data_IF_476744981546
#
_entry.id   IF_476744981546
#
_cell.length_a   1.000
_cell.length_b   1.000
_cell.length_c   1.000
_cell.angle_alpha   90.00
_cell.angle_beta   90.00
_cell.angle_gamma   90.00
#
_symmetry.space_group_name_H-M   'P 1'
#
loop_
_entity.id
_entity.type
_entity.pdbx_description
1 polymer ?
#
# COMPACT_ATOMS: atom_id res chain seq x y z
N UNK A 1 -2.51 26.82 -10.56
CA UNK A 1 -3.15 25.47 -11.20
C UNK A 1 -4.13 24.91 -10.41
N UNK A 2 -5.85 24.86 -11.59
CA UNK A 2 -6.89 23.72 -11.19
C UNK A 2 -6.63 22.94 -10.75
N UNK A 3 -7.57 22.33 -9.69
CA UNK A 3 -7.33 20.72 -9.47
C UNK A 3 -7.39 19.99 -10.45
N UNK A 4 -6.74 18.96 -10.54
CA UNK A 4 -7.33 18.46 -11.37
C UNK A 4 -8.97 18.07 -11.30
N UNK A 5 -9.74 17.68 -12.02
CA UNK A 5 -10.87 16.93 -12.32
C UNK A 5 -10.85 15.81 -11.24
N UNK A 6 -11.73 15.60 -10.59
CA UNK A 6 -11.53 14.57 -9.82
C UNK A 6 -11.43 12.94 -10.36
N UNK A 7 -10.46 12.06 -10.16
CA UNK A 7 -9.78 11.11 -10.72
C UNK A 7 -11.33 10.25 -11.42
N UNK A 8 -11.41 10.00 -12.44
CA UNK A 8 -12.45 9.22 -13.49
C UNK A 8 -12.48 7.80 -12.71
N UNK A 9 -13.01 7.71 -11.54
CA UNK A 9 -13.04 6.50 -11.25
C UNK A 9 -14.75 5.67 -11.37
N UNK A 10 -14.54 4.45 -11.84
CA UNK A 10 -15.66 3.81 -12.63
C UNK A 10 -15.95 2.59 -11.89
N UNK A 11 -16.73 2.60 -11.22
CA UNK A 11 -17.16 1.05 -10.32
C UNK A 11 -18.53 0.56 -10.77
N UNK A 12 -18.07 -1.04 -11.19
CA UNK A 12 -19.42 -1.48 -12.18
C UNK A 12 -19.34 -3.04 -11.21
N UNK A 13 -20.80 -3.27 -11.55
CA UNK A 13 -21.56 -4.80 -10.75
C UNK A 13 -20.88 -5.08 -8.89
N UNK A 14 -20.50 -3.54 -8.15
CA UNK A 14 -20.11 -3.37 -6.82
C UNK A 14 -21.86 -2.98 -6.25
N UNK A 15 -21.82 -3.16 -4.27
CA UNK A 15 -22.92 -2.93 -3.58
C UNK A 15 -23.13 -1.12 -3.48
N UNK A 16 -23.72 -0.76 -3.92
CA UNK A 16 -23.87 0.60 -3.43
C UNK A 16 -22.64 1.41 -2.41
N UNK A 17 -22.88 0.70 -1.06
CA UNK A 17 -21.54 1.42 -0.44
C UNK A 17 -20.22 1.76 -0.94
N UNK A 18 -19.81 0.68 -1.85
CA UNK A 18 -18.30 0.25 -2.40
C UNK A 18 -18.70 1.94 -3.61
N UNK A 19 -19.88 2.45 -4.06
CA UNK A 19 -19.99 2.76 -5.18
C UNK A 19 -19.71 4.35 -4.58
N UNK A 20 -20.27 4.93 -3.09
CA UNK A 20 -20.62 6.00 -2.21
C UNK A 20 -19.23 6.15 -1.86
N UNK A 21 -18.33 4.85 -1.58
CA UNK A 21 -16.89 4.86 -0.86
C UNK A 21 -15.86 5.55 -2.28
N UNK A 22 -16.24 4.97 -3.14
CA UNK A 22 -15.05 5.66 -4.27
C UNK A 22 -15.36 7.38 -4.89
N UNK A 23 -16.68 7.22 -4.04
CA UNK A 23 -17.01 9.02 -4.39
C UNK A 23 -16.29 9.92 -3.17
N UNK A 24 -16.14 9.34 -2.20
CA UNK A 24 -15.76 9.80 -1.18
C UNK A 24 -14.11 10.20 -1.38
N UNK A 25 -13.85 11.57 -1.28
CA UNK A 25 -12.54 11.72 -1.81
C UNK A 25 -11.38 11.82 0.02
N UNK A 26 -10.69 11.45 -0.24
CA UNK A 26 -9.81 11.25 1.23
C UNK A 26 -8.47 12.05 0.62
N UNK A 27 -8.01 12.55 -0.33
CA UNK A 27 -6.73 13.13 -0.10
C UNK A 27 -6.83 14.48 0.21
N UNK A 28 -5.77 15.10 0.89
CA UNK A 28 -5.32 15.99 1.50
C UNK A 28 -3.51 16.79 1.33
N UNK A 29 -4.06 18.33 1.45
CA UNK A 29 -3.43 19.39 1.15
C UNK A 29 -3.06 20.10 1.58
N UNK A 30 -3.85 20.51 2.98
CA UNK A 30 -3.24 21.31 4.19
C UNK A 30 -1.98 20.83 4.42
N UNK A 31 -1.05 21.58 4.95
CA UNK A 31 -0.06 21.09 5.44
C UNK A 31 0.50 20.30 6.70
N UNK A 32 1.28 18.88 6.27
CA UNK A 32 1.44 17.90 7.31
C UNK A 32 2.24 18.74 8.33
N UNK A 33 1.52 17.74 9.56
CA UNK A 33 2.22 18.69 10.75
C UNK A 33 3.85 17.50 11.43
N UNK A 34 4.61 18.10 12.11
CA UNK A 34 5.88 17.62 12.02
C UNK A 34 6.21 18.04 13.41
N UNK A 35 6.15 17.15 14.49
CA UNK A 35 6.65 17.07 16.26
C UNK A 35 8.07 17.06 16.24
N UNK A 36 8.41 17.80 17.34
CA UNK A 36 10.44 17.06 17.90
C UNK A 36 9.68 17.00 18.95
N UNK A 37 10.66 15.74 19.49
CA UNK A 37 11.10 15.23 20.93
C UNK A 37 12.02 15.23 21.48
N UNK A 38 12.53 16.41 22.17
CA UNK A 38 13.76 16.39 22.71
C UNK A 38 14.12 15.64 23.69
N UNK A 39 15.26 15.01 23.34
CA UNK A 39 15.81 13.38 24.21
C UNK A 39 14.49 12.72 23.76
N UNK A 40 14.17 12.55 22.95
CA UNK A 40 13.09 11.44 22.47
C UNK A 40 13.84 9.96 22.26
N UNK A 41 13.14 8.88 23.08
CA UNK A 41 13.23 8.13 23.18
C UNK A 41 12.29 6.96 22.68
N UNK A 42 12.79 6.23 21.50
CA UNK A 42 12.35 5.40 20.86
C UNK A 42 12.60 3.43 21.15
N UNK A 43 11.54 2.77 22.16
CA UNK A 43 11.59 1.86 22.13
C UNK A 43 11.27 0.60 21.43
N UNK A 44 11.75 -0.70 21.63
CA UNK A 44 11.63 -1.53 20.70
C UNK A 44 9.97 -1.64 20.56
N UNK A 45 9.39 -2.31 19.75
CA UNK A 45 7.76 -2.85 19.58
C UNK A 45 7.97 -4.10 20.42
N UNK A 46 6.48 -3.74 20.92
CA UNK A 46 6.04 -5.36 21.67
C UNK A 46 4.67 -5.17 21.08
N UNK A 47 4.29 -6.78 20.76
CA UNK A 47 2.68 -7.53 20.73
C UNK A 47 2.02 -7.16 21.86
N UNK A 48 0.81 -6.62 21.41
CA UNK A 48 -0.39 -6.42 22.49
C UNK A 48 -1.90 -6.66 22.15
N UNK A 49 -2.90 -6.96 22.40
CA UNK A 49 -3.81 -6.54 22.72
C UNK A 49 -4.45 -5.35 22.85
N UNK A 50 -4.82 -5.06 21.55
CA UNK A 50 -5.86 -3.52 21.71
C UNK A 50 -7.26 -4.26 21.47
N UNK A 51 -8.05 -3.57 22.39
CA UNK A 51 -9.72 -3.49 22.46
C UNK A 51 -10.10 -2.73 21.46
N UNK A 52 -11.00 -3.47 20.70
CA UNK A 52 -12.04 -2.53 19.92
C UNK A 52 -13.23 -2.96 20.26
N UNK A 53 -13.82 -1.17 20.62
CA UNK A 53 -15.10 -1.24 21.35
C UNK A 53 -16.12 -1.28 19.64
N UNK A 54 -16.85 -2.22 19.44
CA UNK A 54 -17.67 -2.16 18.27
C UNK A 54 -19.13 -2.30 19.10
N UNK A 55 -20.21 -1.32 19.24
CA UNK A 55 -21.36 -1.80 19.56
C UNK A 55 -22.37 -2.65 20.32
N UNK A 56 -21.54 -4.04 19.76
CA UNK A 56 -22.49 -4.89 19.63
C UNK A 56 -20.88 -6.28 20.02
N UNK A 57 -20.12 -5.81 20.42
CA UNK A 57 -19.60 -7.49 21.09
C UNK A 57 -17.66 -6.98 21.39
N UNK A 58 -17.08 -6.98 22.67
CA UNK A 58 -16.16 -6.90 22.29
C UNK A 58 -14.96 -7.82 22.07
N UNK A 59 -14.19 -7.44 20.80
CA UNK A 59 -12.80 -8.00 20.38
C UNK A 59 -11.69 -7.30 20.31
N UNK A 60 -10.55 -8.47 20.26
CA UNK A 60 -9.08 -7.87 20.55
C UNK A 60 -8.27 -8.24 19.33
N UNK A 61 -7.51 -6.87 18.73
CA UNK A 61 -6.45 -7.40 17.66
C UNK A 61 -5.34 -7.11 18.50
N UNK A 62 -4.63 -7.72 17.53
CA UNK A 62 -3.17 -7.62 17.70
C UNK A 62 -2.22 -6.55 17.18
N UNK A 63 -2.17 -5.48 18.09
CA UNK A 63 -1.36 -4.19 17.60
C UNK A 63 -0.11 -4.19 18.30
N UNK A 64 0.51 -2.98 18.66
CA UNK A 64 1.94 -2.77 19.40
C UNK A 64 2.17 -1.61 20.05
N UNK A 65 2.81 -2.21 21.04
CA UNK A 65 3.20 -0.99 21.69
C UNK A 65 4.36 -0.40 20.78
N UNK A 66 4.34 0.93 21.34
CA UNK A 66 5.23 1.43 20.49
C UNK A 66 5.49 3.35 20.35
N UNK A 67 5.64 3.80 19.69
CA UNK A 67 5.76 5.15 19.24
C UNK A 67 7.23 5.95 19.87
N UNK A 68 7.06 7.15 20.02
CA UNK A 68 8.40 8.36 20.93
C UNK A 68 7.68 8.55 21.61
N UNK A 69 8.61 9.03 22.43
CA UNK A 69 8.36 9.28 24.00
C UNK A 69 9.11 10.72 24.31
N UNK A 70 8.69 11.39 25.44
CA UNK A 70 9.84 12.35 25.80
C UNK A 70 10.35 11.70 26.75
N UNK A 71 11.85 12.85 27.41
CA UNK A 71 12.46 11.99 28.60
C UNK A 71 11.72 12.37 30.25
N UNK A 72 9.99 12.47 30.31
CA UNK A 72 8.96 12.00 30.94
C UNK A 72 8.60 11.49 30.56
N UNK A 73 8.78 10.58 30.07
CA UNK A 73 7.53 9.07 29.21
C UNK A 73 6.50 9.44 29.25
N UNK A 74 6.15 10.37 28.79
CA UNK A 74 5.08 10.87 27.50
C UNK A 74 5.33 10.60 26.07
N UNK A 75 4.19 9.65 25.50
CA UNK A 75 4.18 9.54 24.53
C UNK A 75 3.72 10.64 23.61
N UNK A 76 4.83 11.05 22.15
CA UNK A 76 4.40 11.83 20.88
C UNK A 76 2.99 11.58 20.50
N UNK A 77 1.85 11.99 20.49
CA UNK A 77 0.47 11.15 19.58
C UNK A 77 1.02 10.76 18.19
N UNK A 78 1.38 11.68 17.37
CA UNK A 78 1.80 11.77 16.03
C UNK A 78 2.38 10.32 16.05
N UNK A 79 2.97 9.76 16.81
CA UNK A 79 3.84 8.82 16.83
C UNK A 79 3.19 7.34 16.55
N UNK A 80 1.94 7.36 17.23
CA UNK A 80 1.31 6.06 16.96
C UNK A 80 0.41 5.65 15.61
N UNK A 81 0.60 4.25 15.44
CA UNK A 81 -0.15 4.46 14.23
C UNK A 81 -1.52 3.56 14.31
N UNK A 82 -1.86 4.20 13.21
CA UNK A 82 -3.52 4.59 13.05
C UNK A 82 -3.93 3.78 11.80
N UNK A 83 -4.93 3.30 11.80
CA UNK A 83 -5.68 2.12 10.55
C UNK A 83 -7.29 2.43 10.94
N UNK A 84 -7.57 3.31 9.62
CA UNK A 84 -9.75 3.93 9.61
C UNK A 84 -9.56 4.66 10.82
N UNK A 85 -10.34 4.09 11.72
CA UNK A 85 -10.45 5.28 12.92
C UNK A 85 -9.76 4.51 14.38
N UNK A 86 -9.26 3.07 14.33
CA UNK A 86 -8.80 2.53 15.23
C UNK A 86 -7.32 2.65 15.28
N UNK A 87 -6.56 2.80 16.62
CA UNK A 87 -5.28 3.05 16.82
C UNK A 87 -4.53 1.59 16.81
N UNK A 88 -3.93 1.11 15.87
CA UNK A 88 -3.23 0.02 15.83
C UNK A 88 -1.79 -0.25 16.68
N UNK A 89 -1.28 0.56 16.91
CA UNK A 89 -0.11 0.72 18.32
C UNK A 89 -0.68 1.70 19.38
N UNK A 90 0.19 1.48 20.68
CA UNK A 90 -0.83 2.30 21.99
C UNK A 90 0.68 2.68 22.85
N UNK A 91 1.05 3.01 23.69
CA UNK A 91 1.82 3.48 24.73
C UNK A 91 2.32 2.44 25.59
N UNK A 92 3.54 2.59 25.75
CA UNK A 92 3.87 1.65 27.24
C UNK A 92 3.90 2.59 28.35
N UNK A 93 3.14 1.65 29.48
CA UNK A 93 3.09 1.94 30.93
C UNK A 93 4.17 2.90 31.31
N UNK A 94 3.96 3.64 32.70
CA UNK A 94 5.50 4.41 33.01
C UNK A 94 6.18 3.34 33.68
N UNK A 95 7.64 3.11 33.30
CA UNK A 95 8.74 2.19 33.37
C UNK A 95 8.78 0.99 33.28
N UNK A 96 8.06 0.51 32.17
CA UNK A 96 7.72 -0.83 30.67
C UNK A 96 8.90 -0.53 30.04
N UNK A 97 9.28 0.72 29.44
CA UNK A 97 10.49 1.11 29.07
C UNK A 97 12.19 0.32 29.08
N UNK A 98 12.92 -0.47 28.82
CA UNK A 98 13.95 -0.80 29.54
C UNK A 98 15.31 -0.01 29.50
N UNK A 99 16.29 -0.53 29.38
CA UNK A 99 17.60 0.30 29.31
C UNK A 99 17.46 1.21 28.09
N UNK A 100 17.98 2.45 27.98
CA UNK A 100 18.15 3.14 26.89
C UNK A 100 19.44 3.35 26.57
N UNK A 101 20.02 2.98 25.01
CA UNK A 101 21.13 3.09 24.52
C UNK A 101 20.80 4.93 24.08
N UNK A 102 21.94 5.90 24.15
CA UNK A 102 21.89 7.26 23.87
C UNK A 102 22.85 7.18 22.48
N UNK A 103 22.39 7.35 21.13
CA UNK A 103 23.08 7.71 20.57
C UNK A 103 22.85 9.42 20.01
N UNK A 104 23.71 10.28 19.37
CA UNK A 104 24.04 11.55 19.71
C UNK A 104 23.22 12.17 18.36
N UNK A 105 23.01 13.36 18.46
CA UNK A 105 22.67 14.09 16.82
C UNK A 105 20.79 13.77 16.87
N UNK A 106 20.32 14.07 15.17
CA UNK A 106 19.23 14.01 15.72
C UNK A 106 18.57 12.46 14.66
N UNK A 107 17.13 11.96 14.53
CA UNK A 107 16.75 11.33 13.90
C UNK A 107 15.14 11.35 13.58
N UNK A 108 14.76 10.92 12.54
CA UNK A 108 13.38 11.02 11.93
C UNK A 108 13.05 9.26 12.43
N UNK A 109 11.64 9.82 13.14
CA UNK A 109 10.95 8.19 13.32
C UNK A 109 9.83 8.30 11.66
N UNK A 110 10.02 6.61 11.41
CA UNK A 110 9.40 6.45 10.40
C UNK A 110 8.16 5.69 10.32
N UNK A 111 8.23 5.45 11.86
CA UNK A 111 6.90 4.32 12.01
C UNK A 111 7.32 2.87 12.22
N UNK A 112 6.38 2.21 11.82
CA UNK A 112 6.36 0.71 12.12
C UNK A 112 6.89 -0.09 10.76
N UNK A 113 8.08 -1.03 10.61
CA UNK A 113 8.45 -1.67 9.91
C UNK A 113 7.47 -3.08 9.48
N UNK A 114 7.08 -2.96 8.42
CA UNK A 114 5.92 -3.93 7.87
C UNK A 114 6.69 -5.06 7.01
N UNK A 115 6.27 -6.53 7.22
CA UNK A 115 7.19 -7.27 6.28
C UNK A 115 6.13 -7.53 4.89
N UNK A 116 4.61 -7.07 4.84
CA UNK A 116 4.30 -7.44 3.83
C UNK A 116 4.13 -6.37 2.71
N UNK A 117 4.41 -6.48 1.94
CA UNK A 117 4.56 -5.64 0.71
C UNK A 117 3.62 -4.77 0.63
N UNK A 118 2.68 -4.72 0.53
CA UNK A 118 1.34 -3.39 0.57
C UNK A 118 1.03 -2.64 1.83
N UNK A 119 0.98 -3.59 3.01
CA UNK A 119 1.56 -2.67 4.55
C UNK A 119 2.68 -2.17 4.41
N UNK A 120 3.89 -2.38 3.77
CA UNK A 120 5.36 -1.53 3.64
C UNK A 120 5.14 -0.42 3.13
N UNK A 121 4.82 -0.47 1.78
CA UNK A 121 4.27 0.77 0.66
C UNK A 121 3.55 1.72 1.42
N UNK A 122 2.52 1.36 2.09
CA UNK A 122 1.48 2.35 2.26
C UNK A 122 1.19 2.78 3.99
N UNK A 123 2.37 2.09 4.79
CA UNK A 123 2.60 2.23 6.19
C UNK A 123 3.95 2.61 6.47
N UNK A 124 4.79 1.80 6.11
CA UNK A 124 6.10 1.72 6.62
C UNK A 124 6.73 3.21 5.66
N UNK A 125 6.16 3.52 4.78
CA UNK A 125 6.76 4.73 3.96
C UNK A 125 5.54 5.97 4.67
N UNK A 126 5.12 6.12 5.02
CA UNK A 126 3.77 7.38 5.20
C UNK A 126 4.27 8.51 5.80
N UNK A 127 5.57 8.32 6.45
CA UNK A 127 6.47 9.27 6.91
C UNK A 127 7.88 9.70 6.36
N UNK A 128 8.31 8.91 5.33
CA UNK A 128 9.31 9.24 4.64
C UNK A 128 9.32 10.38 3.61
N UNK A 129 7.70 11.49 3.26
CA UNK A 129 7.91 12.65 2.84
C UNK A 129 8.70 13.48 3.38
N UNK A 130 8.67 13.41 4.47
CA UNK A 130 9.49 14.51 5.69
C UNK A 130 11.00 14.58 5.09
N UNK A 131 11.63 13.23 5.42
CA UNK A 131 13.43 13.11 4.68
C UNK A 131 13.59 13.68 3.35
N UNK A 132 12.52 13.04 2.61
CA UNK A 132 13.32 13.29 1.28
C UNK A 132 12.97 14.84 0.91
N UNK A 133 11.79 15.51 1.09
CA UNK A 133 11.44 17.15 0.76
C UNK A 133 12.39 17.90 1.83
N UNK A 134 13.16 17.40 3.46
CA UNK A 134 13.92 18.10 3.56
C UNK A 134 15.31 17.75 3.58
N UNK A 135 15.86 16.91 2.33
CA UNK A 135 17.02 16.33 2.12
C UNK A 135 17.55 15.70 3.69
N UNK A 136 17.21 15.58 4.52
CA UNK A 136 17.51 15.34 5.80
C UNK A 136 18.69 14.26 5.74
N UNK A 137 19.76 14.07 6.26
CA UNK A 137 21.09 13.14 6.12
C UNK A 137 21.30 12.10 7.30
N UNK A 138 20.35 12.29 8.22
CA UNK A 138 20.67 11.79 9.74
C UNK A 138 20.01 10.45 9.63
N UNK A 139 19.67 9.59 10.90
CA UNK A 139 19.08 8.38 10.97
C UNK A 139 17.94 8.04 11.06
N UNK A 140 17.19 7.22 10.26
CA UNK A 140 15.50 7.20 9.67
C UNK A 140 15.41 5.73 10.89
N UNK A 141 14.45 5.92 11.78
CA UNK A 141 14.52 5.07 12.73
C UNK A 141 13.00 4.29 12.70
N UNK A 142 12.89 3.24 12.53
CA UNK A 142 11.57 2.20 12.47
C UNK A 142 11.56 1.48 13.52
N UNK A 143 10.36 1.05 14.51
CA UNK A 143 10.24 0.36 14.86
C UNK A 143 9.94 -1.37 14.46
N UNK A 144 10.37 -1.89 15.20
CA UNK A 144 10.48 -3.80 14.33
C UNK A 144 8.96 -5.04 14.75
N UNK A 145 7.69 -4.48 13.94
CA UNK A 145 6.82 -5.30 13.79
C UNK A 145 7.49 -7.15 13.42
N UNK A 146 8.77 -7.41 13.02
CA UNK A 146 8.55 -8.16 12.16
C UNK A 146 9.40 -9.66 12.99
N UNK A 147 9.46 -9.17 14.16
CA UNK A 147 10.42 -9.95 14.99
C UNK A 147 11.79 -10.11 14.35
N UNK A 148 12.87 -11.14 15.27
CA UNK A 148 14.12 -10.75 14.45
C UNK A 148 14.51 -11.22 12.78
N UNK A 149 13.17 -11.00 12.43
CA UNK A 149 13.36 -11.35 11.31
C UNK A 149 14.02 -10.03 10.27
N UNK A 150 14.17 -10.19 9.33
CA UNK A 150 15.16 -8.82 8.84
C UNK A 150 14.26 -8.52 7.58
N UNK A 151 14.02 -7.36 7.09
CA UNK A 151 13.51 -6.62 6.07
C UNK A 151 13.58 -7.40 4.67
N UNK A 152 12.62 -7.26 4.17
CA UNK A 152 12.61 -8.39 2.47
C UNK A 152 13.74 -7.54 1.79
N UNK A 153 14.15 -7.96 0.89
CA UNK A 153 14.78 -7.81 -0.02
C UNK A 153 14.56 -6.59 -0.98
N UNK A 154 13.24 -6.49 -1.12
CA UNK A 154 12.76 -5.63 -2.47
C UNK A 154 12.24 -3.88 -1.32
N UNK A 155 12.27 -4.16 0.03
CA UNK A 155 12.34 -2.89 1.26
C UNK A 155 13.61 -2.78 1.30
N UNK A 156 14.49 -3.53 1.34
CA UNK A 156 15.61 -2.87 1.18
C UNK A 156 16.12 -2.42 -0.22
N UNK A 157 15.82 -2.68 -1.62
CA UNK A 157 15.69 -2.08 -2.98
C UNK A 157 15.24 -0.93 -2.85
N UNK A 158 13.95 -0.60 -1.75
CA UNK A 158 13.72 0.72 -1.99
C UNK A 158 14.50 1.58 -1.07
N UNK A 159 14.82 1.48 -0.22
CA UNK A 159 15.80 2.18 0.84
C UNK A 159 17.81 2.70 -0.23
N UNK A 160 17.83 1.73 -1.29
CA UNK A 160 19.04 1.89 -1.88
C UNK A 160 18.73 2.70 -2.78
N UNK A 161 17.30 2.50 -3.68
CA UNK A 161 16.51 3.51 -4.38
C UNK A 161 16.96 4.68 -4.27
N UNK A 162 16.57 5.33 -2.69
CA UNK A 162 16.65 6.42 -2.14
C UNK A 162 18.50 6.89 -1.45
N UNK A 163 18.78 5.89 -2.05
CA UNK A 163 20.27 6.05 -1.10
C UNK A 163 20.39 6.07 0.51
N UNK A 164 19.17 5.45 1.15
CA UNK A 164 19.38 5.53 2.38
C UNK A 164 20.12 4.56 3.44
N UNK A 165 20.30 3.33 2.66
CA UNK A 165 20.53 1.86 3.09
C UNK A 165 21.36 1.93 4.60
N UNK A 166 22.46 3.05 4.53
CA UNK A 166 23.30 2.96 6.11
C UNK A 166 22.54 3.68 6.79
N UNK A 167 21.51 4.27 6.86
CA UNK A 167 20.64 5.72 7.42
C UNK A 167 19.60 4.46 7.93
N UNK A 168 19.15 3.59 7.61
CA UNK A 168 17.76 2.75 8.09
C UNK A 168 18.40 1.80 9.36
N UNK A 169 17.92 2.50 10.30
CA UNK A 169 17.96 2.18 11.66
C UNK A 169 16.73 1.18 11.81
N UNK A 170 16.33 -0.51 12.71
CA UNK A 170 15.64 -0.78 12.57
C UNK A 170 15.62 -1.25 14.10
N UNK A 171 14.77 -0.78 15.25
CA UNK A 171 15.34 -0.77 16.75
C UNK A 171 14.73 -2.08 17.25
N UNK A 172 15.66 -3.13 18.06
CA UNK A 172 14.84 -3.93 18.80
C UNK A 172 15.24 -3.96 20.28
N UNK A 173 15.91 -2.54 20.32
CA UNK A 173 15.81 -2.28 22.06
C UNK A 173 15.30 -0.62 22.38
N UNK A 174 15.65 0.12 23.26
CA UNK A 174 15.05 1.19 23.63
C UNK A 174 16.38 2.23 23.25
N UNK A 175 16.13 3.24 21.80
CA UNK A 175 17.23 3.94 21.90
C UNK A 175 17.01 5.28 21.72
N UNK A 176 17.81 6.53 22.32
CA UNK A 176 17.27 7.82 22.49
C UNK A 176 18.21 8.51 21.72
N UNK A 177 17.99 9.59 21.26
CA UNK A 177 18.16 10.86 20.28
C UNK A 177 18.39 11.87 21.07
N UNK A 178 19.19 13.17 20.44
CA UNK A 178 18.96 14.39 21.39
C UNK A 178 17.62 15.08 20.82
N UNK A 179 17.29 14.79 19.65
CA UNK A 179 16.04 15.35 19.13
C UNK A 179 15.78 14.29 18.06
N UNK A 180 13.95 13.59 18.43
CA UNK A 180 13.29 12.69 17.26
C UNK A 180 12.38 13.62 16.42
N UNK A 181 12.70 13.38 15.33
CA UNK A 181 11.81 14.41 14.19
C UNK A 181 10.62 13.49 14.00
N UNK A 182 9.40 13.34 14.61
CA UNK A 182 7.83 12.54 13.84
C UNK A 182 7.02 13.68 12.94
N UNK A 183 7.28 13.19 11.90
CA UNK A 183 6.67 14.04 10.68
C UNK A 183 4.67 12.72 10.90
N UNK A 184 4.07 13.90 10.74
CA UNK A 184 2.81 13.07 10.76
C UNK A 184 2.52 12.32 9.43
N UNK A 185 1.81 11.27 9.65
CA UNK A 185 1.44 10.17 8.93
C UNK A 185 0.83 10.93 7.40
N UNK A 186 1.27 10.75 6.09
CA UNK A 186 0.99 11.17 4.69
C UNK A 186 -0.36 10.32 4.26
N UNK A 187 -0.27 8.83 4.95
CA UNK A 187 -1.35 8.05 4.48
C UNK A 187 -1.53 7.33 5.49
N UNK A 188 -3.16 7.20 5.80
CA UNK A 188 -3.43 6.38 7.13
C UNK A 188 -4.68 5.08 5.99
N UNK A 189 -4.38 3.59 6.40
CA UNK A 189 -5.21 2.98 5.70
C UNK A 189 -6.99 3.33 6.22
N UNK A 190 -7.43 3.72 5.13
CA UNK A 190 -8.99 3.52 4.43
C UNK A 190 -9.50 5.17 4.96
N UNK A 191 -8.65 5.87 5.57
CA UNK A 191 -8.82 6.83 6.59
C UNK A 191 -8.66 8.11 5.20
N UNK A 192 -7.24 8.42 5.04
CA UNK A 192 -6.80 9.90 4.35
C UNK A 192 -5.55 9.22 3.57
N UNK A 193 -5.14 10.09 2.78
CA UNK A 193 -4.06 10.25 1.68
C UNK A 193 -3.24 11.72 1.69
N UNK A 194 -2.12 11.96 1.52
CA UNK A 194 -2.03 13.31 1.44
C UNK A 194 -0.79 13.24 0.50
N UNK A 195 -0.65 14.94 -0.62
CA UNK A 195 -0.08 14.92 -1.61
C UNK A 195 1.61 14.38 -1.46
N UNK A 196 2.04 15.14 -0.19
CA UNK A 196 3.60 14.68 -0.31
C UNK A 196 3.53 12.76 -0.07
N UNK A 197 2.83 12.18 0.36
CA UNK A 197 2.67 10.70 0.51
C UNK A 197 3.92 10.27 -0.60
N UNK A 198 3.35 10.64 -1.89
CA UNK A 198 4.18 10.05 -2.78
C UNK A 198 5.51 10.70 -3.17
N UNK A 199 6.31 11.30 -2.28
CA UNK A 199 7.88 12.31 -2.52
C UNK A 199 8.58 10.93 -2.68
N UNK A 200 8.69 9.63 -1.96
CA UNK A 200 9.60 8.86 -1.42
C UNK A 200 9.11 8.18 -2.70
N UNK A 201 8.18 7.43 -3.18
CA UNK A 201 8.26 6.90 -4.58
C UNK A 201 8.53 7.23 -5.88
N UNK A 202 8.50 8.93 -5.78
CA UNK A 202 8.85 9.65 -6.74
C UNK A 202 10.45 9.79 -7.21
N UNK A 203 10.62 9.84 -5.76
CA UNK A 203 12.49 9.94 -5.74
C UNK A 203 13.15 8.26 -6.21
N UNK A 204 12.15 7.34 -5.60
CA UNK A 204 13.17 6.44 -5.78
C UNK A 204 12.44 6.05 -7.03
N UNK A 205 11.52 6.05 -7.90
CA UNK A 205 10.95 5.92 -9.40
C UNK A 205 12.09 6.57 -10.60
N UNK A 206 12.18 7.39 -10.07
CA UNK A 206 13.31 8.53 -10.98
C UNK A 206 14.96 7.86 -10.69
N UNK A 207 15.61 7.12 -9.71
CA UNK A 207 16.67 6.55 -9.60
C UNK A 207 16.62 4.93 -10.33
N UNK A 208 15.06 4.52 -10.25
CA UNK A 208 15.06 3.13 -10.59
C UNK A 208 14.89 3.31 -12.40
N UNK A 209 15.05 3.97 -13.09
CA UNK A 209 15.21 4.70 -14.60
C UNK A 209 16.90 4.47 -14.84
N UNK A 210 17.60 4.26 -13.82
CA UNK A 210 19.10 3.29 -14.18
C UNK A 210 19.16 2.19 -14.51
N UNK A 211 18.11 1.67 -14.34
CA UNK A 211 18.21 0.36 -14.10
C UNK A 211 17.29 -0.26 -15.85
N UNK A 212 16.92 0.66 -16.77
CA UNK A 212 15.79 0.81 -17.48
C UNK A 212 16.14 -0.62 -18.75
N UNK A 213 17.77 -0.73 -18.71
CA UNK A 213 18.22 -1.66 -19.42
C UNK A 213 18.01 -3.19 -19.21
N UNK A 214 17.52 -3.44 -18.13
CA UNK A 214 17.49 -4.89 -17.63
C UNK A 214 15.88 -5.28 -18.08
N UNK A 215 14.97 -4.23 -18.50
CA UNK A 215 13.58 -4.14 -18.79
C UNK A 215 13.52 -4.32 -20.34
N UNK A 216 13.78 -3.57 -21.01
CA UNK A 216 13.80 -3.53 -22.68
C UNK A 216 13.70 -4.90 -23.02
N UNK A 217 13.71 -6.13 -22.89
CA UNK A 217 13.24 -6.96 -23.29
C UNK A 217 12.04 -7.49 -22.57
N UNK A 218 11.73 -7.47 -21.64
CA UNK A 218 10.72 -7.84 -20.80
C UNK A 218 9.21 -6.58 -21.17
N UNK A 219 9.52 -5.72 -21.57
CA UNK A 219 8.39 -4.80 -22.03
C UNK A 219 8.17 -4.56 -23.79
N UNK A 220 7.15 -4.96 -24.18
CA UNK A 220 6.95 -4.84 -25.82
C UNK A 220 6.61 -3.26 -25.43
N UNK A 221 7.11 -2.78 -27.00
CA UNK A 221 6.59 -1.11 -27.12
C UNK A 221 5.17 -1.16 -28.09
N UNK A 222 4.79 -2.06 -28.51
CA UNK A 222 3.35 -2.15 -29.27
C UNK A 222 2.19 -3.28 -28.10
N UNK A 223 2.48 -3.46 -27.42
CA UNK A 223 1.52 -4.08 -26.11
C UNK A 223 0.71 -2.71 -25.99
N UNK A 224 -0.63 -3.34 -26.18
CA UNK A 224 -1.93 -2.54 -25.53
C UNK A 224 -1.58 -2.06 -23.77
N UNK A 225 -0.97 -3.02 -23.13
CA UNK A 225 -1.18 -2.51 -21.45
C UNK A 225 0.11 -3.48 -20.90
N UNK A 226 -0.32 -3.44 -19.58
CA UNK A 226 0.33 -4.94 -18.48
C UNK A 226 -1.31 -5.34 -17.68
N UNK A 227 -0.67 -6.52 -17.81
CA UNK A 227 -1.53 -7.56 -17.15
C UNK A 227 -0.95 -7.68 -15.88
N UNK A 228 -1.41 -7.79 -14.57
CA UNK A 228 -0.57 -8.05 -13.31
C UNK A 228 -1.05 -9.21 -13.06
N UNK A 229 -0.41 -10.43 -13.22
CA UNK A 229 -1.28 -11.79 -13.13
C UNK A 229 -0.73 -12.21 -11.69
N UNK A 230 -1.69 -12.99 -11.09
CA UNK A 230 -1.46 -13.74 -9.26
C UNK A 230 -1.23 -15.29 -9.62
N UNK A 231 -1.14 -15.11 -11.19
CA UNK A 231 -1.76 -17.29 -11.19
C UNK A 231 -0.44 -18.06 -11.00
N UNK A 232 1.06 -17.05 -10.46
CA UNK A 232 1.93 -17.65 -9.75
C UNK A 232 2.39 -17.42 -8.65
N UNK A 233 1.39 -16.60 -7.95
CA UNK A 233 1.66 -16.13 -6.10
C UNK A 233 1.84 -17.02 -5.19
N UNK A 234 1.08 -18.34 -5.57
CA UNK A 234 0.95 -19.48 -4.91
C UNK A 234 -0.02 -19.19 -3.53
N UNK A 235 -0.74 -17.88 -3.52
CA UNK A 235 -1.30 -17.56 -2.15
C UNK A 235 -2.90 -16.38 -2.35
N UNK A 236 -3.91 -17.21 -2.19
CA UNK A 236 -5.15 -16.03 -2.58
C UNK A 236 -5.11 -16.47 -3.84
N UNK A 237 -5.38 -17.57 -4.46
CA UNK A 237 -5.41 -17.41 -5.63
C UNK A 237 -6.77 -17.02 -6.61
N UNK A 238 -7.37 -16.80 -7.55
CA UNK A 238 -8.40 -16.53 -8.66
C UNK A 238 -8.73 -17.74 -9.24
N UNK A 239 -9.79 -18.75 -9.06
CA UNK A 239 -10.18 -19.91 -9.88
C UNK A 239 -10.79 -19.19 -11.15
N UNK A 240 -10.07 -19.33 -12.38
CA UNK A 240 -10.02 -18.78 -13.67
C UNK A 240 -9.31 -17.31 -14.01
N UNK A 241 -8.87 -17.29 -12.90
CA UNK A 241 -7.95 -15.72 -13.45
C UNK A 241 -6.86 -16.53 -14.79
N UNK A 242 -6.59 -17.48 -14.68
CA UNK A 242 -5.73 -18.50 -15.69
C UNK A 242 -6.24 -18.01 -17.58
N UNK A 243 -7.56 -17.58 -17.33
CA UNK A 243 -8.52 -17.75 -18.67
C UNK A 243 -8.29 -16.25 -19.02
N UNK A 244 -8.85 -15.14 -18.08
CA UNK A 244 -8.23 -13.53 -18.16
C UNK A 244 -6.66 -13.67 -18.48
N UNK A 245 -5.79 -14.00 -17.92
CA UNK A 245 -4.47 -14.18 -18.42
C UNK A 245 -3.96 -13.99 -19.66
N UNK A 246 -5.26 -15.48 -20.37
CA UNK A 246 -5.03 -15.86 -21.84
C UNK A 246 -5.38 -15.29 -22.37
N UNK A 247 -6.77 -14.26 -22.02
CA UNK A 247 -8.08 -13.14 -22.87
C UNK A 247 -6.76 -11.95 -22.80
N UNK A 248 -6.34 -11.39 -22.19
CA UNK A 248 -5.60 -10.06 -22.02
C UNK A 248 -4.30 -10.43 -23.10
N UNK A 249 -3.67 -11.30 -22.79
CA UNK A 249 -2.54 -12.05 -23.56
C UNK A 249 -2.92 -12.05 -25.53
N UNK A 250 -3.68 -12.38 -25.54
CA UNK A 250 -4.60 -12.42 -26.94
C UNK A 250 -4.85 -11.08 -27.88
N UNK A 251 -4.88 -10.15 -26.65
CA UNK A 251 -4.98 -8.60 -27.14
C UNK A 251 -4.13 -7.81 -26.58
N UNK A 252 -2.79 -7.93 -27.34
CA UNK A 252 -1.80 -7.49 -27.26
C UNK A 252 -1.37 -6.87 -25.67
N UNK A 253 -1.69 -7.71 -24.57
CA UNK A 253 -1.50 -6.90 -23.31
C UNK A 253 0.27 -8.43 -22.81
N UNK A 254 1.08 -7.48 -22.38
CA UNK A 254 1.74 -8.10 -21.77
C UNK A 254 1.54 -8.57 -20.27
N UNK A 255 1.89 -10.55 -19.74
CA UNK A 255 1.44 -10.57 -18.47
C UNK A 255 2.59 -10.26 -17.57
N UNK A 256 2.46 -10.15 -16.43
CA UNK A 256 3.68 -9.99 -15.68
C UNK A 256 2.82 -11.09 -14.25
N UNK A 257 3.82 -11.58 -13.75
CA UNK A 257 4.01 -11.87 -12.89
C UNK A 257 5.01 -11.14 -11.46
N UNK A 258 4.41 -10.30 -11.14
CA UNK A 258 5.33 -9.06 -10.14
C UNK A 258 6.03 -9.62 -9.03
N UNK A 259 5.95 -10.84 -8.68
CA UNK A 259 6.19 -11.34 -7.34
C UNK A 259 7.68 -11.86 -7.65
N UNK A 260 7.63 -12.47 -8.83
CA UNK A 260 9.01 -12.63 -9.46
C UNK A 260 9.99 -11.92 -10.40
N UNK A 261 9.95 -10.66 -10.13
CA UNK A 261 10.78 -9.62 -10.56
C UNK A 261 11.26 -9.20 -9.67
N UNK A 262 12.10 -8.58 -10.03
CA UNK A 262 13.14 -7.32 -8.95
C UNK A 262 12.60 -6.34 -8.68
N UNK A 263 12.22 -5.72 -8.13
CA UNK A 263 11.79 -4.67 -7.77
C UNK A 263 12.11 -3.48 -8.46
N UNK A 264 12.90 -3.04 -8.49
CA UNK A 264 13.61 -1.75 -9.61
C UNK A 264 12.83 -2.31 -11.01
N UNK A 265 12.82 -3.79 -11.52
CA UNK A 265 12.01 -3.97 -12.58
C UNK A 265 10.50 -4.07 -12.59
N UNK A 266 9.76 -3.99 -10.94
CA UNK A 266 8.35 -3.62 -10.81
C UNK A 266 8.40 -2.53 -11.25
N UNK A 267 9.03 -1.58 -10.71
CA UNK A 267 9.09 -0.44 -10.80
C UNK A 267 8.70 0.42 -12.58
N UNK A 268 9.86 -0.52 -12.88
CA UNK A 268 10.02 0.04 -14.34
C UNK A 268 8.74 -0.39 -15.57
N UNK A 269 8.15 -1.97 -14.89
CA UNK A 269 7.02 -2.03 -15.53
C UNK A 269 6.32 -1.36 -15.63
N UNK A 270 5.84 -0.91 -14.31
CA UNK A 270 4.61 0.00 -13.97
C UNK A 270 4.79 1.49 -14.85
N UNK A 271 6.06 1.73 -14.66
CA UNK A 271 6.49 3.39 -15.33
C UNK A 271 6.16 2.97 -16.84
N UNK A 272 7.00 2.25 -17.59
CA UNK A 272 6.31 2.13 -19.06
C UNK A 272 4.60 2.11 -19.88
N UNK A 273 3.74 1.17 -19.22
CA UNK A 273 2.96 0.83 -19.48
C UNK A 273 1.85 1.87 -19.05
N UNK A 274 1.12 2.77 -20.19
CA UNK A 274 -0.10 3.56 -19.56
C UNK A 274 -1.45 2.77 -19.45
N UNK A 275 -1.24 1.28 -19.67
CA UNK A 275 -2.75 0.80 -19.24
C UNK A 275 -2.16 -0.10 -18.15
N UNK A 276 -2.55 -0.34 -17.35
CA UNK A 276 -2.52 -1.71 -16.03
C UNK A 276 -3.50 -2.21 -16.20
N UNK A 277 -4.12 -3.49 -16.19
CA UNK A 277 -5.19 -4.56 -15.97
C UNK A 277 -4.51 -5.66 -14.93
N UNK A 278 -5.72 -5.88 -14.13
CA UNK A 278 -5.00 -7.04 -13.21
C UNK A 278 -6.16 -7.51 -11.87
N UNK A 279 -5.76 -8.45 -11.54
CA UNK A 279 -6.50 -8.70 -10.22
C UNK A 279 -6.27 -8.10 -8.86
N UNK A 280 -6.89 -7.31 -8.62
CA UNK A 280 -6.87 -6.31 -7.37
C UNK A 280 -5.90 -6.63 -6.78
N UNK A 281 -4.89 -5.75 -6.28
CA UNK A 281 -4.25 -6.43 -5.25
C UNK A 281 -2.50 -5.44 -4.73
N UNK A 282 -2.02 -5.60 -4.15
CA UNK A 282 -0.97 -4.63 -3.75
C UNK A 282 0.55 -4.74 -4.63
N UNK A 283 0.11 -5.36 -5.79
CA UNK A 283 1.35 -4.99 -7.11
C UNK A 283 0.40 -3.23 -7.24
N UNK A 284 -0.59 -3.29 -7.45
CA UNK A 284 -1.11 -2.31 -7.96
C UNK A 284 -0.54 -0.84 -7.13
N UNK A 285 -0.08 -0.86 -5.81
CA UNK A 285 0.62 -0.30 -5.22
C UNK A 285 1.87 0.30 -6.11
N UNK A 286 2.60 -0.44 -7.33
CA UNK A 286 3.74 0.54 -7.53
C UNK A 286 3.28 1.29 -8.34
N UNK A 287 2.67 1.69 -9.02
CA UNK A 287 1.93 2.49 -9.36
C UNK A 287 2.11 3.95 -8.63
N UNK A 288 2.50 4.10 -7.30
CA UNK A 288 2.70 5.19 -6.83
C UNK A 288 4.53 5.98 -6.90
N UNK A 289 5.29 5.00 -7.86
CA UNK A 289 6.49 5.28 -8.50
C UNK A 289 6.30 5.45 -10.15
N UNK A 290 5.00 5.75 -10.16
CA UNK A 290 5.05 6.46 -12.01
C UNK A 290 5.05 7.94 -11.78
N UNK A 291 4.99 8.48 -12.41
CA UNK A 291 5.18 9.79 -12.94
C UNK A 291 3.87 10.42 -13.08
N UNK A 292 3.74 9.71 -14.43
CA UNK A 292 2.14 9.89 -15.08
C UNK A 292 0.69 9.15 -14.48
N UNK A 293 -0.50 9.33 -14.34
CA UNK A 293 -1.66 9.05 -14.59
C UNK A 293 -1.23 8.00 -15.25
N UNK A 294 -1.84 6.86 -14.80
CA UNK A 294 -2.65 5.38 -15.67
C UNK A 294 -3.93 5.17 -15.80
N UNK A 295 -3.97 4.47 -16.91
CA UNK A 295 -5.50 3.48 -16.85
C UNK A 295 -5.64 2.28 -16.06
N UNK A 296 -6.04 2.14 -15.18
CA UNK A 296 -6.05 1.19 -14.43
C UNK A 296 -7.30 0.70 -14.29
N UNK A 297 -7.29 -0.95 -14.47
CA UNK A 297 -8.46 -1.87 -14.73
C UNK A 297 -8.35 -3.00 -13.52
N UNK A 298 -8.73 -2.89 -12.42
CA UNK A 298 -9.34 -3.50 -11.22
C UNK A 298 -9.79 -4.95 -11.43
N UNK A 299 -9.57 -5.98 -11.24
CA UNK A 299 -10.35 -7.28 -11.27
C UNK A 299 -10.95 -7.49 -10.54
N UNK A 300 -11.90 -7.23 -9.14
CA UNK A 300 -12.32 -7.50 -7.70
C UNK A 300 -12.58 -8.97 -7.67
N UNK A 301 -11.88 -9.65 -6.90
CA UNK A 301 -11.92 -11.15 -6.17
C UNK A 301 -13.30 -11.01 -5.34
N UNK A 302 -13.65 -9.80 -4.21
CA UNK A 302 -14.70 -10.11 -3.46
C UNK A 302 -15.45 -8.50 -3.92
N UNK A 303 -16.39 -9.02 -3.00
CA UNK A 303 -17.76 -7.55 -3.01
C UNK A 303 -17.29 -6.11 -2.49
N UNK A 304 -16.02 -6.58 -2.04
CA UNK A 304 -15.29 -5.42 -1.46
C UNK A 304 -14.13 -5.22 -1.66
N UNK A 305 -13.70 -3.72 -1.93
CA UNK A 305 -12.29 -3.31 -2.20
C UNK A 305 -12.08 -2.17 -1.46
N UNK A 306 -10.61 -2.31 -0.82
CA UNK A 306 -10.09 -1.57 -0.08
C UNK A 306 -9.96 0.06 -0.43
N UNK A 307 -10.42 0.68 0.45
CA UNK A 307 -10.72 2.64 -0.06
C UNK A 307 -9.35 2.87 -0.36
N UNK A 308 -8.43 2.38 -0.09
CA UNK A 308 -6.67 2.56 0.14
C UNK A 308 -6.41 2.84 -1.72
N UNK A 309 -7.65 2.13 -2.62
CA UNK A 309 -6.98 1.91 -3.93
C UNK A 309 -7.77 3.19 -4.61
N UNK A 310 -8.51 3.66 -4.43
CA UNK A 310 -9.51 5.01 -4.62
C UNK A 310 -8.43 5.98 -4.36
N UNK A 311 -7.85 5.74 -3.24
CA UNK A 311 -7.22 6.79 -2.96
C UNK A 311 -5.79 7.19 -3.31
N UNK A 312 -5.31 6.15 -3.70
CA UNK A 312 -3.82 5.76 -4.68
C UNK A 312 -4.07 6.78 -6.15
N UNK A 313 -5.20 6.24 -6.66
CA UNK A 313 -5.96 6.61 -7.97
C UNK A 313 -5.94 7.90 -7.92
N UNK A 314 -6.80 8.84 -7.14
CA UNK A 314 -7.08 9.75 -6.85
C UNK A 314 -5.92 11.03 -6.59
N UNK A 315 -4.72 10.33 -5.67
CA UNK A 315 -3.87 10.92 -5.45
C UNK A 315 -2.96 10.93 -7.01
N UNK A 316 -2.78 9.69 -7.72
CA UNK A 316 -1.84 9.89 -8.64
C UNK A 316 -2.64 10.66 -9.90
N UNK A 317 -4.27 11.05 -9.88
CA UNK A 317 -4.63 11.26 -11.17
C UNK A 317 -5.14 10.00 -12.08
N UNK A 318 -5.38 9.03 -11.83
CA UNK A 318 -5.36 7.86 -12.68
C UNK A 318 -7.06 7.36 -13.28
N UNK A 319 -7.05 7.06 -14.69
CA UNK A 319 -8.93 6.94 -14.95
C UNK A 319 -8.82 5.53 -14.49
N UNK A 320 -9.18 5.09 -13.28
CA UNK A 320 -9.84 3.67 -12.85
C UNK A 320 -11.27 3.05 -13.27
N UNK A 321 -10.73 1.56 -13.45
CA UNK A 321 -12.32 0.98 -13.74
C UNK A 321 -12.10 -0.65 -12.75
N UNK A 322 -13.46 -0.30 -11.98
CA UNK A 322 -12.97 -1.12 -10.90
C UNK A 322 -14.52 -2.33 -11.34
N UNK A 323 -13.96 -3.32 -11.60
CA UNK A 323 -14.65 -4.16 -12.12
C UNK A 323 -15.10 -5.65 -11.02
N UNK A 324 -16.31 -5.99 -10.55
CA UNK A 324 -17.17 -6.56 -9.58
C UNK A 324 -17.57 -7.58 -10.15
N UNK A 325 -17.76 -9.17 -9.57
CA UNK A 325 -18.69 -10.13 -10.48
C UNK A 325 -19.94 -9.50 -9.00
N UNK A 326 -21.26 -9.66 -9.42
CA UNK A 326 -22.14 -9.00 -8.71
C UNK A 326 -22.94 -10.26 -8.23
N UNK A 327 -22.47 -11.60 -9.13
CA UNK A 327 -23.02 -12.86 -8.54
C UNK A 327 -22.02 -13.61 -7.72
N UNK A 328 -20.67 -12.77 -6.74
CA UNK A 328 -19.55 -13.00 -6.58
C UNK A 328 -20.84 -13.20 -5.36
N UNK A 329 -20.88 -14.58 -4.75
CA UNK A 329 -21.73 -14.72 -3.45
C UNK A 329 -20.71 -14.27 -2.05
N UNK A 330 -21.02 -13.31 -1.70
CA UNK A 330 -20.57 -13.45 0.09
C UNK A 330 -21.34 -14.28 0.48
N UNK A 331 -21.41 -15.53 0.81
CA UNK A 331 -22.14 -15.51 2.21
C UNK A 331 -22.57 -14.85 2.59
N UNK A 332 -23.26 -13.66 3.02
CA UNK A 332 -23.83 -12.71 4.37
C UNK A 332 -23.42 -13.43 5.28
N UNK A 333 -21.99 -12.82 5.54
CA UNK A 333 -21.12 -13.10 7.10
C UNK A 333 -21.00 -12.22 7.92
N UNK A 334 -21.89 -12.06 9.18
CA UNK A 334 -21.78 -10.79 9.96
C UNK A 334 -20.15 -10.71 10.35
N UNK A 335 -20.03 -9.19 10.40
CA UNK A 335 -19.04 -8.54 10.48
C UNK A 335 -18.34 -9.36 11.65
N UNK A 336 -16.84 -10.02 12.01
CA UNK A 336 -16.84 -10.42 13.16
C UNK A 336 -16.76 -11.93 13.51
N UNK A 337 -16.03 -12.74 12.39
CA UNK A 337 -15.24 -13.74 13.40
C UNK A 337 -13.65 -13.92 12.59
N UNK A 338 -12.64 -13.63 13.69
CA UNK A 338 -11.20 -13.48 13.17
C UNK A 338 -11.21 -14.91 12.80
N UNK A 339 -11.46 -16.15 13.63
CA UNK A 339 -10.95 -17.91 12.40
C UNK A 339 -11.90 -17.54 11.33
N UNK A 340 -13.01 -17.59 10.95
CA UNK A 340 -13.60 -17.46 9.18
C UNK A 340 -13.10 -16.69 8.81
N UNK A 341 -12.64 -15.32 9.35
CA UNK A 341 -11.92 -14.44 8.43
C UNK A 341 -10.50 -14.79 7.96
N UNK A 342 -10.06 -15.59 9.18
CA UNK A 342 -8.25 -16.17 8.35
C UNK A 342 -8.66 -17.18 7.54
N UNK A 343 -9.60 -18.17 7.57
CA UNK A 343 -10.06 -19.02 6.61
C UNK A 343 -10.18 -19.06 5.40
N UNK A 344 -11.29 -17.86 5.55
CA UNK A 344 -11.60 -16.99 4.22
C UNK A 344 -10.92 -16.15 3.56
N UNK A 345 -10.23 -15.19 4.18
CA UNK A 345 -8.94 -15.13 3.15
C UNK A 345 -7.81 -16.07 3.07
N UNK A 346 -8.02 -16.69 2.99
CA UNK A 346 -7.39 -18.13 2.99
C UNK A 346 -8.04 -18.93 1.67
N UNK A 347 -9.00 -18.85 1.14
CA UNK A 347 -9.74 -19.21 0.18
C UNK A 347 -9.47 -19.07 -1.21
N UNK A 348 -9.50 -19.10 -2.30
CA UNK A 348 -9.30 -19.33 -3.71
C UNK A 348 -10.95 -18.46 -4.35
N UNK A 349 -11.17 -17.50 -5.00
CA UNK A 349 -12.34 -16.81 -5.38
C UNK A 349 -12.23 -17.30 -6.65
N UNK A 350 -13.98 -17.84 -6.99
CA UNK A 350 -14.33 -17.72 -8.21
C UNK A 350 -15.06 -16.50 -9.26
N UNK A 351 -14.11 -16.51 -10.46
CA UNK A 351 -14.15 -15.49 -10.92
C UNK A 351 -15.35 -15.95 -12.39
N UNK A 352 -16.05 -15.57 -12.35
CA UNK A 352 -16.92 -15.45 -13.74
C UNK A 352 -16.49 -14.27 -14.83
N UNK A 353 -15.37 -15.10 -15.77
CA UNK A 353 -15.12 -13.91 -16.96
C UNK A 353 -15.71 -13.46 -17.57
N UNK A 354 -16.96 -14.44 -18.08
CA UNK A 354 -17.78 -13.95 -19.15
C UNK A 354 -18.94 -12.81 -18.76
N UNK A 355 -19.56 -12.72 -17.18
CA UNK A 355 -19.97 -12.03 -16.76
C UNK A 355 -19.26 -11.28 -16.21
N UNK A 356 -18.18 -10.69 -16.43
CA UNK A 356 -17.02 -9.62 -16.10
C UNK A 356 -17.05 -8.83 -17.36
N UNK A 357 -16.51 -9.81 -18.19
CA UNK A 357 -16.28 -9.19 -19.71
C UNK A 357 -17.57 -8.55 -20.31
N UNK A 358 -18.72 -9.00 -20.05
CA UNK A 358 -20.17 -8.35 -20.25
C UNK A 358 -20.55 -6.99 -19.66
N UNK A 359 -20.23 -6.54 -18.39
CA UNK A 359 -19.64 -5.10 -17.79
C UNK A 359 -19.11 -4.56 -18.59
N UNK A 360 -18.66 -4.25 -19.81
CA UNK A 360 -17.10 -3.26 -20.29
C UNK A 360 -18.52 -2.94 -21.83
N UNK A 361 -18.58 -1.31 -21.65
CA UNK A 361 -18.84 -0.85 -23.09
C UNK A 361 -18.12 0.04 -23.42
N UNK A 362 -18.44 0.74 -24.90
CA UNK A 362 -17.10 1.02 -26.11
C UNK A 362 -16.64 2.83 -25.58
N UNK A 363 -16.73 3.30 -24.32
CA UNK A 363 -16.49 4.34 -23.73
C UNK A 363 -16.11 4.50 -22.73
N UNK A 364 -15.41 3.02 -21.97
CA UNK A 364 -15.00 3.30 -20.60
C UNK A 364 -14.67 1.94 -20.58
N UNK A 365 -14.24 0.75 -21.57
CA UNK A 365 -14.07 -0.38 -22.26
C UNK A 365 -12.91 -0.56 -22.95
N UNK A 366 -12.49 -1.57 -22.79
CA UNK A 366 -11.64 -2.22 -24.35
C UNK A 366 -12.56 -1.74 -25.44
N UNK A 367 -11.97 -0.68 -26.20
CA UNK A 367 -12.48 -0.74 -27.16
C UNK A 367 -11.70 -1.73 -28.62
N UNK A 368 -13.17 -1.99 -29.13
CA UNK A 368 -14.02 -3.33 -30.14
C UNK A 368 -12.44 -3.30 -30.77
N UNK A 369 -12.32 -4.60 -31.95
CA UNK A 369 -13.03 -5.39 -32.04
C UNK A 369 -13.27 -7.04 -31.51
N UNK A 370 -13.18 -6.62 -29.84
CA UNK A 370 -13.40 -8.04 -29.32
C UNK A 370 -14.61 -9.37 -29.91
N UNK A 371 -14.34 -9.89 -31.17
CA UNK A 371 -14.55 -10.64 -32.06
C UNK A 371 -14.85 -12.11 -30.82
N UNK A 372 -15.68 -12.46 -29.99
CA UNK A 372 -16.13 -13.53 -29.35
C UNK A 372 -15.95 -14.66 -30.61
N UNK A 373 -14.72 -14.74 -30.69
CA UNK A 373 -14.52 -16.72 -31.41
C UNK A 373 -15.19 -16.91 -30.23
N UNK A 374 -16.07 -17.75 -29.98
CA UNK A 374 -16.69 -19.18 -29.34
C UNK A 374 -16.62 -20.13 -27.99
N UNK A 375 -17.56 -19.86 -27.47
CA UNK A 375 -16.95 -21.88 -26.72
C UNK A 375 -17.72 -22.76 -27.01
#
# INVERSE_FOLDING_TARGET
MTPPENADIRVLGAPQRIVAASQASRLRRDPLGVDVVENGVIPRTVDCEIPIFDTASEWKFTGWKGGVYDRHGEVCPASLHERDFTRVSTSFAPGEIGPVEHIPGEAVYAGLAFKHFGHFLLESTNRLWWPVLERFEGPIVFQNTIGRERVPRWAQTFFDLLGWRDRIMIVDHAVSFDRVIVPHSAFTIRKMVHENFRAPFRAAGAVAERYARAVSDLVSHEAAGAYLSRTRYGYRQSHGEQRMEKAFARNDFDVFHMEELPFEQQILVMRRYGTIAGIAGSAFHTMLFCDDAKTAIYVNRDHDVNENFFMIDELIGNRATYLYNPDAESAERPIIDRAAIVDAYHSDTTLDVKKLFSLLDGSGALASPWRWRGY
#
